data_IF_091159250329
#
_entry.id   IF_091159250329
#
_cell.length_a   1.000
_cell.length_b   1.000
_cell.length_c   1.000
_cell.angle_alpha   90.00
_cell.angle_beta   90.00
_cell.angle_gamma   90.00
#
_symmetry.space_group_name_H-M   'P 1'
#
loop_
_entity.id
_entity.type
_entity.pdbx_description
1 polymer ?
#
# COMPACT_ATOMS: atom_id res chain seq x y z
N UNK A 1 16.76 -33.41 -18.89
CA UNK A 1 15.57 -32.18 -18.81
C UNK A 1 15.59 -31.86 -17.47
N UNK A 2 16.32 -30.26 -18.22
CA UNK A 2 16.49 -29.04 -17.05
C UNK A 2 14.88 -28.70 -16.74
N UNK A 3 14.73 -28.43 -15.16
CA UNK A 3 13.74 -28.22 -14.51
C UNK A 3 13.72 -26.71 -14.50
N UNK A 4 12.91 -25.96 -15.55
CA UNK A 4 13.15 -24.26 -15.13
C UNK A 4 12.45 -24.18 -14.19
N UNK A 5 13.17 -23.76 -13.15
CA UNK A 5 12.68 -22.95 -12.09
C UNK A 5 12.03 -21.52 -12.08
N UNK A 6 10.95 -21.71 -12.29
CA UNK A 6 10.17 -20.17 -12.20
C UNK A 6 10.44 -19.48 -11.29
N UNK A 7 11.37 -18.84 -11.45
CA UNK A 7 11.76 -17.54 -10.42
C UNK A 7 10.46 -16.97 -10.35
N UNK A 8 9.89 -16.89 -8.75
CA UNK A 8 8.71 -16.10 -8.34
C UNK A 8 8.87 -14.95 -8.27
N UNK A 9 8.58 -13.82 -9.41
CA UNK A 9 8.95 -12.75 -10.02
C UNK A 9 8.23 -11.89 -8.34
N UNK A 10 8.78 -11.51 -7.46
CA UNK A 10 7.67 -11.04 -6.42
C UNK A 10 7.75 -9.35 -6.77
N UNK A 11 6.75 -9.02 -6.43
CA UNK A 11 6.56 -7.18 -6.71
C UNK A 11 7.59 -6.54 -6.13
N UNK A 12 7.90 -5.62 -6.44
CA UNK A 12 8.88 -4.78 -6.05
C UNK A 12 7.22 -3.62 -4.97
N UNK A 13 8.83 -2.80 -4.27
CA UNK A 13 8.18 -2.18 -3.78
C UNK A 13 8.67 -0.46 -4.20
N UNK A 14 7.77 0.27 -4.51
CA UNK A 14 7.87 1.93 -5.34
C UNK A 14 8.36 2.95 -3.92
N UNK A 15 9.47 3.53 -4.88
CA UNK A 15 9.75 4.86 -3.87
C UNK A 15 8.77 5.71 -3.60
N UNK A 16 8.92 6.15 -2.64
CA UNK A 16 7.47 6.96 -1.74
C UNK A 16 7.10 8.19 -2.72
N UNK A 17 8.66 8.91 -2.80
CA UNK A 17 8.26 10.38 -4.16
C UNK A 17 7.75 10.02 -5.24
N UNK A 18 7.89 8.58 -6.15
CA UNK A 18 7.51 8.35 -6.82
C UNK A 18 6.25 7.66 -6.90
N UNK A 19 5.72 7.58 -5.66
CA UNK A 19 4.38 6.95 -5.56
C UNK A 19 3.30 8.24 -4.79
N UNK A 20 4.03 9.37 -4.26
CA UNK A 20 3.05 10.56 -4.11
C UNK A 20 2.81 11.46 -5.50
N UNK A 21 3.86 11.64 -6.40
CA UNK A 21 3.97 11.74 -7.72
C UNK A 21 2.87 11.24 -8.72
N UNK A 22 2.88 10.05 -8.11
CA UNK A 22 1.61 9.14 -9.32
C UNK A 22 0.15 8.92 -8.87
N UNK A 23 0.05 9.05 -7.30
CA UNK A 23 -1.13 9.85 -6.76
C UNK A 23 -1.90 11.23 -7.14
N UNK A 24 -0.84 12.15 -7.53
CA UNK A 24 -0.90 13.25 -7.84
C UNK A 24 -1.56 13.44 -9.07
N UNK A 25 -0.62 13.03 -10.04
CA UNK A 25 -1.04 12.91 -11.31
C UNK A 25 -2.13 12.13 -11.85
N UNK A 26 -2.52 10.96 -10.95
CA UNK A 26 -4.44 10.25 -11.23
C UNK A 26 -5.04 11.11 -11.17
N UNK A 27 -4.62 12.13 -9.98
CA UNK A 27 -5.70 12.79 -8.98
C UNK A 27 -6.06 13.95 -10.16
N UNK A 28 -4.97 14.46 -10.87
CA UNK A 28 -4.97 15.66 -11.96
C UNK A 28 -5.44 15.16 -13.17
N UNK A 29 -5.68 13.82 -13.68
CA UNK A 29 -5.89 13.21 -14.94
C UNK A 29 -7.29 12.34 -14.76
N UNK A 30 -7.99 13.27 -13.49
CA UNK A 30 -9.30 12.38 -13.21
C UNK A 30 -9.66 11.55 -12.69
N UNK A 31 -8.61 10.06 -12.95
CA UNK A 31 -8.65 8.90 -11.98
C UNK A 31 -8.89 8.86 -10.41
N UNK A 32 -9.77 9.36 -9.72
CA UNK A 32 -9.54 9.52 -8.17
C UNK A 32 -9.56 8.53 -7.13
N UNK A 33 -10.64 7.57 -8.41
CA UNK A 33 -10.21 5.98 -7.26
C UNK A 33 -9.35 5.27 -7.20
N UNK A 34 -8.43 5.41 -8.56
CA UNK A 34 -6.91 4.87 -8.51
C UNK A 34 -5.95 5.87 -7.83
N UNK A 35 -6.13 6.76 -7.82
CA UNK A 35 -5.56 8.08 -6.61
C UNK A 35 -5.78 7.74 -5.78
N UNK A 36 -7.07 7.85 -4.89
CA UNK A 36 -7.52 7.11 -3.68
C UNK A 36 -6.91 5.82 -3.35
N UNK A 37 -6.92 4.54 -4.23
CA UNK A 37 -6.59 2.95 -4.01
C UNK A 37 -5.09 2.89 -3.82
N UNK A 38 -4.31 3.82 -4.89
CA UNK A 38 -2.53 3.34 -4.32
C UNK A 38 -2.50 3.93 -3.18
N UNK A 39 -2.47 5.67 -2.96
CA UNK A 39 -3.01 6.17 -1.30
C UNK A 39 -3.11 5.29 -0.68
N UNK A 40 -4.61 4.56 -0.19
CA UNK A 40 -4.83 4.11 1.13
C UNK A 40 -4.11 2.54 0.88
N UNK A 41 -3.80 2.18 -0.18
CA UNK A 41 -2.47 0.81 -0.41
C UNK A 41 -1.33 1.29 0.24
N UNK A 42 -1.18 2.41 0.19
CA UNK A 42 0.42 2.72 0.59
C UNK A 42 0.42 3.36 2.16
N UNK A 43 -0.47 4.46 2.27
CA UNK A 43 -0.53 4.95 3.99
C UNK A 43 -1.01 4.05 4.84
N UNK A 44 -2.08 2.97 4.22
CA UNK A 44 -2.84 1.89 5.50
C UNK A 44 -1.69 0.49 5.20
N UNK A 45 -1.09 0.17 4.82
CA UNK A 45 -0.46 -0.63 4.43
C UNK A 45 -1.51 -2.36 4.57
N UNK A 46 -2.60 -2.14 4.04
CA UNK A 46 -3.34 -3.20 3.89
C UNK A 46 -3.45 -3.82 2.80
N UNK A 47 -3.47 -5.13 2.94
CA UNK A 47 -4.08 -6.19 1.68
C UNK A 47 -4.95 -5.26 0.72
N UNK A 48 -4.92 -5.63 -0.76
CA UNK A 48 -6.23 -5.38 -1.20
C UNK A 48 -8.00 -5.85 -1.18
N UNK A 49 -7.74 -6.99 -0.40
CA UNK A 49 -8.87 -7.73 -0.24
C UNK A 49 -9.75 -6.52 0.91
N UNK A 50 -8.64 -6.31 1.67
CA UNK A 50 -9.83 -5.22 2.83
C UNK A 50 -9.44 -3.95 2.61
N UNK A 51 -8.41 -3.50 1.48
CA UNK A 51 -8.66 -1.95 1.25
C UNK A 51 -10.10 -2.09 0.32
N UNK A 52 -10.61 -3.23 -0.27
CA UNK A 52 -11.76 -3.00 -0.98
C UNK A 52 -13.07 -3.14 -0.28
N UNK A 53 -13.00 -3.15 0.96
CA UNK A 53 -14.03 -3.40 2.08
C UNK A 53 -14.34 -1.58 2.56
N UNK A 54 -13.24 -1.11 2.38
CA UNK A 54 -13.84 0.74 2.89
C UNK A 54 -14.92 1.53 2.63
N UNK A 55 -15.37 1.97 3.43
CA UNK A 55 -16.22 2.64 3.08
C UNK A 55 -15.99 4.41 3.06
N UNK A 56 -16.54 5.32 2.72
CA UNK A 56 -16.56 7.05 2.76
C UNK A 56 -16.39 6.85 4.39
N UNK A 57 -17.61 6.39 5.05
CA UNK A 57 -17.00 7.29 6.35
C UNK A 57 -16.67 6.30 7.34
N UNK A 58 -15.34 5.46 7.10
CA UNK A 58 -14.73 4.94 7.68
C UNK A 58 -13.26 6.04 7.80
N UNK A 59 -12.88 6.34 6.72
CA UNK A 59 -11.89 7.24 6.38
C UNK A 59 -12.07 8.79 6.13
N UNK A 60 -12.96 9.37 5.72
CA UNK A 60 -13.66 10.74 5.40
C UNK A 60 -12.98 11.66 7.08
N UNK A 61 -13.68 10.97 7.88
CA UNK A 61 -13.31 11.66 9.30
C UNK A 61 -13.18 10.51 9.98
N UNK A 62 -12.24 11.46 11.08
CA UNK A 62 -11.51 10.84 12.27
C UNK A 62 -10.29 10.73 12.18
N UNK A 63 -8.96 10.26 13.18
CA UNK A 63 -7.85 9.80 12.77
C UNK A 63 -7.67 8.20 13.22
N UNK A 64 -8.50 7.91 13.01
CA UNK A 64 -8.49 6.05 13.01
C UNK A 64 -9.61 5.90 12.88
N UNK A 65 -9.69 4.39 12.27
CA UNK A 65 -10.99 3.40 11.91
C UNK A 65 -10.56 1.99 11.93
N UNK A 66 -11.81 1.58 12.35
CA UNK A 66 -11.29 -0.71 12.77
C UNK A 66 -11.93 -1.45 11.35
N UNK A 67 -11.06 -1.83 10.80
CA UNK A 67 -11.48 -3.26 10.06
C UNK A 67 -11.48 -4.56 11.04
N UNK A 68 -11.85 -5.85 10.54
CA UNK A 68 -11.64 -7.21 10.35
C UNK A 68 -11.31 -7.63 9.15
N UNK A 69 -9.50 -7.88 9.41
CA UNK A 69 -9.35 -8.60 7.92
C UNK A 69 -9.60 -9.51 7.35
N UNK A 70 -10.08 -9.64 6.19
CA UNK A 70 -10.64 -10.76 5.58
C UNK A 70 -9.82 -11.92 5.91
N UNK A 71 -8.20 -12.21 5.46
CA UNK A 71 -7.61 -13.18 5.46
C UNK A 71 -7.35 -13.87 7.04
N UNK A 72 -7.97 -12.99 7.98
CA UNK A 72 -6.99 -13.50 9.12
C UNK A 72 -8.09 -13.24 10.12
N UNK A 73 -9.62 -12.55 10.06
CA UNK A 73 -10.34 -12.56 11.02
C UNK A 73 -9.97 -11.51 12.35
N UNK A 74 -8.79 -11.07 11.91
CA UNK A 74 -8.13 -10.35 13.13
C UNK A 74 -8.52 -8.67 12.87
N UNK A 75 -9.02 -8.57 14.52
CA UNK A 75 -9.03 -6.74 14.25
C UNK A 75 -8.17 -6.10 14.03
N UNK A 76 -8.05 -4.98 13.49
CA UNK A 76 -6.56 -3.97 13.05
C UNK A 76 -7.65 -2.73 13.53
N UNK A 77 -6.80 -2.04 14.04
CA UNK A 77 -7.08 -0.39 14.13
C UNK A 77 -5.84 0.16 13.00
N UNK A 78 -6.22 1.17 11.95
CA UNK A 78 -5.74 1.65 11.55
C UNK A 78 -5.43 3.50 11.63
N UNK A 79 -4.48 4.32 11.92
CA UNK A 79 -4.24 5.37 12.16
C UNK A 79 -4.43 6.26 10.72
N UNK A 80 -5.25 7.29 10.50
CA UNK A 80 -5.34 8.12 8.97
C UNK A 80 -4.69 9.42 9.24
N UNK A 81 -3.72 9.43 8.42
CA UNK A 81 -2.84 10.20 8.01
C UNK A 81 -3.51 11.89 8.23
N UNK A 82 -2.63 12.84 8.41
CA UNK A 82 -3.85 13.67 8.33
C UNK A 82 -3.65 14.63 6.85
N UNK A 83 -2.33 14.42 6.55
CA UNK A 83 -2.27 14.94 5.22
C UNK A 83 -2.96 14.15 3.78
N UNK A 84 -2.99 13.04 4.86
CA UNK A 84 -3.90 11.87 3.11
C UNK A 84 -5.04 11.84 3.43
N UNK A 85 -5.58 12.53 4.53
CA UNK A 85 -7.06 12.63 4.95
C UNK A 85 -7.26 14.05 3.74
N UNK A 86 -6.73 14.37 3.84
CA UNK A 86 -7.29 15.65 2.62
C UNK A 86 -6.95 15.27 1.18
N UNK A 87 -6.01 14.07 1.00
CA UNK A 87 -6.37 13.86 -0.18
C UNK A 87 -7.92 12.92 -0.57
N UNK A 88 -7.90 12.21 0.44
CA UNK A 88 -9.20 11.41 0.71
C UNK A 88 -10.34 12.58 0.80
N UNK A 89 -10.74 13.25 1.14
CA UNK A 89 -11.51 14.59 0.82
C UNK A 89 -11.98 14.97 -0.34
N UNK A 90 -10.52 15.62 -0.92
CA UNK A 90 -10.33 15.89 -2.01
C UNK A 90 -10.91 14.95 -3.28
N UNK A 91 -10.86 13.47 -2.90
CA UNK A 91 -11.14 12.80 -3.94
C UNK A 91 -13.14 12.32 -3.62
N UNK A 92 -13.12 12.42 -2.52
CA UNK A 92 -14.54 12.79 -2.44
C UNK A 92 -15.64 13.18 -2.98
N UNK A 93 -15.10 14.69 -2.96
CA UNK A 93 -15.68 15.75 -3.06
C UNK A 93 -15.76 15.56 -5.16
N UNK A 94 -14.44 15.47 -5.58
CA UNK A 94 -14.28 15.26 -6.86
C UNK A 94 -15.74 14.00 -7.54
N UNK A 95 -15.15 13.27 -6.68
CA UNK A 95 -16.21 11.97 -7.42
C UNK A 95 -17.35 12.02 -6.97
N UNK A 96 -18.22 13.18 -6.70
CA UNK A 96 -19.64 14.08 -6.12
C UNK A 96 -20.53 12.88 -5.34
N UNK A 97 -19.65 11.86 -4.61
CA UNK A 97 -20.28 11.04 -3.23
C UNK A 97 -21.49 11.69 -2.48
N UNK A 98 -22.25 10.87 -2.50
CA UNK A 98 -23.61 11.85 -1.81
C UNK A 98 -24.09 10.36 -0.70
N UNK A 99 -23.48 8.96 -0.68
CA UNK A 99 -23.35 8.01 0.77
C UNK A 99 -22.31 8.12 1.30
N UNK A 100 -21.95 8.55 2.27
CA UNK A 100 -20.59 7.59 3.14
C UNK A 100 -20.54 6.21 3.53
N UNK A 101 -21.27 5.72 3.08
CA UNK A 101 -21.76 4.30 3.82
C UNK A 101 -21.21 3.56 2.71
N UNK A 102 -21.20 4.34 1.41
CA UNK A 102 -21.17 3.10 0.27
C UNK A 102 -19.49 3.13 0.01
N UNK A 103 -19.44 1.66 -0.73
CA UNK A 103 -17.48 1.51 -0.21
C UNK A 103 -17.07 2.51 -1.43
N UNK A 104 -15.43 3.06 -1.32
CA UNK A 104 -14.86 3.66 -2.28
C UNK A 104 -14.20 2.95 -3.46
N UNK A 105 -14.28 1.81 -3.73
CA UNK A 105 -13.97 1.45 -4.84
C UNK A 105 -15.12 1.00 -5.52
N UNK A 106 -16.04 1.55 -6.13
CA UNK A 106 -16.83 0.80 -7.09
C UNK A 106 -16.56 1.24 -8.48
N UNK A 107 -16.57 0.09 -9.63
CA UNK A 107 -16.56 0.71 -10.86
C UNK A 107 -17.88 1.32 -11.27
N UNK A 108 -18.01 1.64 -12.56
CA UNK A 108 -18.94 2.42 -12.94
C UNK A 108 -20.77 2.00 -13.09
N UNK A 109 -20.40 0.33 -12.91
CA UNK A 109 -21.07 -0.35 -12.96
C UNK A 109 -22.05 -0.56 -11.20
N UNK A 110 -21.22 0.39 -10.11
CA UNK A 110 -21.53 0.28 -8.56
C UNK A 110 -21.40 -1.19 -8.62
N UNK A 111 -20.22 -1.63 -8.95
CA UNK A 111 -20.01 -3.21 -8.40
C UNK A 111 -17.99 -2.86 -7.33
N UNK A 112 -17.90 -3.81 -6.77
CA UNK A 112 -16.76 -3.40 -5.83
C UNK A 112 -15.87 -4.02 -6.83
N UNK A 113 -14.62 -3.22 -7.16
CA UNK A 113 -13.51 -4.15 -7.77
C UNK A 113 -12.96 -5.68 -7.67
N UNK A 114 -12.53 -6.58 -8.56
CA UNK A 114 -12.00 -7.56 -8.18
C UNK A 114 -10.70 -7.39 -8.34
N UNK A 115 -9.75 -8.10 -6.96
CA UNK A 115 -8.02 -7.88 -7.28
C UNK A 115 -7.42 -8.50 -8.65
N UNK A 116 -8.31 -8.98 -9.66
CA UNK A 116 -7.52 -9.66 -11.25
C UNK A 116 -7.62 -7.87 -11.40
N UNK A 117 -8.81 -7.24 -11.60
CA UNK A 117 -9.28 -5.84 -12.38
C UNK A 117 -8.26 -4.93 -11.89
N UNK A 118 -7.96 -4.56 -10.47
CA UNK A 118 -7.17 -3.99 -10.06
C UNK A 118 -5.93 -4.33 -10.80
N UNK A 119 -5.59 -5.13 -10.72
CA UNK A 119 -3.75 -5.50 -11.15
C UNK A 119 -4.04 -5.12 -12.70
N UNK A 120 -5.08 -5.35 -13.72
CA UNK A 120 -5.01 -5.19 -15.17
C UNK A 120 -5.09 -3.90 -15.09
N UNK A 121 -5.51 -2.70 -14.43
CA UNK A 121 -5.47 -1.17 -14.10
C UNK A 121 -4.22 -0.67 -13.91
N UNK A 122 -3.14 -1.50 -12.79
CA UNK A 122 -2.45 -1.21 -12.75
C UNK A 122 -1.29 -1.46 -13.62
N UNK A 123 -1.56 -2.41 -14.20
CA UNK A 123 -0.30 -2.75 -15.77
C UNK A 123 -0.71 -1.56 -16.49
N UNK A 124 -2.07 -1.48 -16.88
CA UNK A 124 -2.28 0.33 -17.75
C UNK A 124 -1.67 1.58 -17.20
N UNK A 125 -1.75 1.58 -15.54
CA UNK A 125 -1.28 2.85 -15.28
C UNK A 125 0.41 3.02 -15.38
N UNK A 126 1.19 1.51 -15.15
CA UNK A 126 2.52 1.90 -15.53
C UNK A 126 2.71 2.43 -16.71
N UNK A 127 2.14 1.94 -17.70
CA UNK A 127 2.89 2.06 -18.78
C UNK A 127 2.10 3.26 -19.55
N UNK A 128 0.63 3.77 -18.94
CA UNK A 128 1.01 5.62 -19.06
C UNK A 128 1.55 6.20 -18.54
N UNK A 129 2.43 6.13 -17.41
CA UNK A 129 2.89 6.88 -16.11
C UNK A 129 4.45 6.76 -16.39
N UNK A 130 4.60 5.66 -17.33
CA UNK A 130 6.12 4.97 -17.32
C UNK A 130 7.35 4.78 -16.07
N UNK A 131 6.36 4.33 -15.31
CA UNK A 131 6.51 3.82 -13.85
C UNK A 131 7.73 2.68 -14.27
N UNK A 132 8.80 3.20 -13.87
CA UNK A 132 10.21 2.34 -13.79
C UNK A 132 10.35 1.42 -12.30
N UNK A 133 9.24 0.32 -12.38
CA UNK A 133 9.00 -0.57 -11.35
C UNK A 133 8.84 -2.07 -12.31
N UNK A 134 9.41 -2.95 -12.02
CA UNK A 134 9.21 -4.35 -12.97
C UNK A 134 7.69 -4.79 -12.93
N UNK A 135 7.20 -5.21 -11.54
CA UNK A 135 6.13 -5.53 -11.17
C UNK A 135 5.14 -4.74 -10.38
N UNK A 136 4.45 -3.96 -11.06
CA UNK A 136 3.48 -2.94 -10.18
C UNK A 136 2.16 -4.01 -10.22
N UNK A 137 1.93 -4.29 -8.30
CA UNK A 137 0.78 -5.04 -8.32
C UNK A 137 0.06 -5.02 -7.67
N UNK A 138 -1.01 -4.96 -7.00
CA UNK A 138 -1.70 -4.92 -5.46
C UNK A 138 -0.94 -5.23 -3.84
N UNK A 139 0.43 -5.95 -4.41
CA UNK A 139 1.29 -6.08 -3.34
C UNK A 139 1.94 -4.67 -3.45
N UNK A 140 2.25 -4.42 -4.48
CA UNK A 140 3.48 -3.07 -4.36
C UNK A 140 3.32 -1.77 -3.43
N UNK A 141 2.06 -1.67 -3.29
CA UNK A 141 1.64 -0.76 -2.11
C UNK A 141 1.91 -1.01 -0.94
N UNK A 142 1.60 -2.31 -0.42
CA UNK A 142 1.88 -2.81 0.88
C UNK A 142 3.09 -2.96 1.13
N UNK A 143 3.99 -3.33 0.09
CA UNK A 143 5.51 -3.21 0.49
C UNK A 143 6.39 -1.74 0.30
N UNK A 144 5.20 -1.14 -0.18
CA UNK A 144 5.75 0.76 -0.33
C UNK A 144 5.38 1.34 1.16
N UNK A 145 4.28 0.89 1.57
CA UNK A 145 4.28 1.25 3.06
C UNK A 145 5.29 0.55 3.86
N UNK A 146 5.63 -0.83 3.81
CA UNK A 146 6.40 -1.26 4.96
C UNK A 146 8.05 -0.65 4.84
N UNK A 147 8.27 -0.76 3.59
CA UNK A 147 9.71 -0.19 2.82
C UNK A 147 9.59 1.32 3.99
N UNK A 148 8.61 2.39 3.38
CA UNK A 148 8.63 3.61 4.33
C UNK A 148 8.45 3.52 5.54
N UNK A 149 8.00 2.85 6.16
CA UNK A 149 7.97 2.77 8.16
C UNK A 149 9.60 2.12 8.20
N UNK A 150 10.12 1.12 7.27
CA UNK A 150 11.53 0.44 7.67
C UNK A 150 12.36 1.96 7.53
N UNK A 151 12.63 2.25 6.41
CA UNK A 151 13.60 3.34 6.05
C UNK A 151 13.72 4.39 6.98
N UNK A 152 12.25 4.77 7.58
CA UNK A 152 12.24 6.08 8.39
C UNK A 152 12.54 6.26 9.83
N UNK A 153 12.27 5.00 9.85
CA UNK A 153 13.27 4.35 11.11
C UNK A 153 14.57 4.66 11.87
N UNK A 154 15.47 4.84 10.80
CA UNK A 154 16.93 4.63 11.38
C UNK A 154 17.11 3.86 12.09
N UNK A 155 18.22 4.25 13.07
CA UNK A 155 18.49 2.94 13.96
C UNK A 155 17.54 2.38 15.15
N UNK A 156 16.32 2.53 14.13
CA UNK A 156 15.38 1.85 15.01
C UNK A 156 14.31 0.83 14.32
N UNK A 157 15.25 0.68 12.94
CA UNK A 157 14.73 -0.30 11.64
C UNK A 157 14.62 -1.96 12.63
N UNK A 158 15.29 -2.60 13.22
CA UNK A 158 14.83 -3.65 14.12
C UNK A 158 13.68 -3.58 14.54
N UNK A 159 13.16 -2.44 15.71
CA UNK A 159 11.95 -2.60 16.17
C UNK A 159 10.99 -2.16 15.37
N UNK A 160 11.45 -1.01 13.89
CA UNK A 160 10.38 -1.34 13.04
C UNK A 160 10.26 -2.35 12.27
N UNK A 161 10.88 -3.52 12.17
CA UNK A 161 10.83 -4.47 11.47
C UNK A 161 9.81 -5.38 11.92
N UNK A 162 9.78 -5.51 13.28
CA UNK A 162 8.64 -6.09 14.17
C UNK A 162 7.43 -6.05 14.59
N UNK A 163 7.58 -4.44 14.36
CA UNK A 163 6.24 -3.73 14.19
C UNK A 163 5.46 -4.04 13.05
N UNK A 164 6.33 -4.32 12.01
CA UNK A 164 5.69 -4.48 10.74
C UNK A 164 5.49 -6.32 10.47
N UNK A 165 6.14 -6.79 11.18
CA UNK A 165 5.62 -8.44 11.29
C UNK A 165 4.34 -8.25 12.06
N UNK A 166 4.12 -7.70 13.13
CA UNK A 166 2.77 -7.69 13.64
C UNK A 166 1.55 -6.90 12.76
N UNK A 167 1.76 -5.98 12.00
CA UNK A 167 1.15 -5.19 11.10
C UNK A 167 0.98 -6.11 9.84
N UNK A 168 1.89 -6.98 9.41
CA UNK A 168 1.25 -7.69 8.51
C UNK A 168 1.01 -9.48 9.13
N UNK A 169 1.06 -9.31 9.73
CA UNK A 169 1.22 -10.46 10.72
C UNK A 169 1.51 -11.77 9.76
N UNK A 170 2.56 -11.62 10.19
CA UNK A 170 3.93 -12.78 9.04
C UNK A 170 4.13 -13.67 10.34
N UNK A 171 4.85 -14.80 10.04
CA UNK A 171 5.19 -15.50 11.54
C UNK A 171 6.39 -15.02 12.43
N UNK A 172 7.18 -14.29 11.25
CA UNK A 172 8.86 -14.04 12.11
C UNK A 172 9.04 -12.82 11.07
N UNK A 173 9.78 -12.13 11.49
CA UNK A 173 10.38 -10.90 10.88
C UNK A 173 11.48 -11.09 9.68
N UNK A 174 12.09 -12.67 9.43
CA UNK A 174 12.92 -12.95 8.76
C UNK A 174 12.00 -13.30 7.29
N UNK A 175 10.25 -13.64 7.75
CA UNK A 175 9.56 -13.02 6.62
C UNK A 175 9.37 -11.99 6.29
N UNK A 176 9.29 -11.10 7.23
CA UNK A 176 8.95 -9.75 6.62
C UNK A 176 10.02 -9.26 5.63
N UNK A 177 11.41 -9.16 6.45
CA UNK A 177 12.73 -9.17 5.40
C UNK A 177 12.35 -9.08 4.16
N UNK A 178 12.74 -10.56 3.82
CA UNK A 178 11.93 -11.22 2.62
C UNK A 178 11.27 -10.68 1.93
N UNK A 179 10.13 -10.38 2.74
CA UNK A 179 8.49 -9.86 2.06
C UNK A 179 9.20 -8.43 1.53
N UNK A 180 9.62 -7.65 1.62
CA UNK A 180 9.89 -5.98 2.16
C UNK A 180 11.46 -5.96 1.12
N UNK A 181 12.04 -7.26 0.55
CA UNK A 181 13.58 -7.24 -0.15
C UNK A 181 14.13 -6.56 0.54
N UNK A 182 14.29 -6.59 2.21
CA UNK A 182 15.39 -5.78 2.63
C UNK A 182 17.09 -6.70 2.76
N UNK A 183 17.90 -6.48 2.17
CA UNK A 183 19.11 -7.19 1.74
C UNK A 183 20.19 -7.16 3.44
N UNK A 184 20.94 -8.18 3.49
CA UNK A 184 21.67 -8.26 3.97
C UNK A 184 23.15 -6.85 4.54
N UNK A 185 23.16 -6.69 3.36
CA UNK A 185 23.89 -5.38 3.22
C UNK A 185 23.25 -4.15 3.66
N UNK A 186 22.11 -4.00 3.65
CA UNK A 186 21.00 -2.69 4.11
C UNK A 186 21.16 -2.90 5.88
N UNK A 187 21.50 -4.34 6.92
CA UNK A 187 21.34 -4.19 7.75
C UNK A 187 23.26 -4.36 8.32
N UNK A 188 24.30 -4.62 7.36
CA UNK A 188 25.59 -4.30 7.94
C UNK A 188 25.10 -2.83 7.87
N UNK A 189 24.93 -1.54 6.39
CA UNK A 189 25.38 -0.58 7.19
C UNK A 189 25.04 -0.09 8.41
N UNK A 190 24.73 -1.13 9.69
CA UNK A 190 24.30 -0.45 10.80
C UNK A 190 25.55 -0.67 11.69
N UNK A 191 26.33 -1.49 11.23
CA UNK A 191 27.95 -1.01 11.75
C UNK A 191 28.54 -0.09 11.68
N UNK A 192 27.86 0.67 10.87
CA UNK A 192 28.65 1.92 10.00
C UNK A 192 28.39 3.36 11.23
N UNK A 193 27.16 3.00 12.21
CA UNK A 193 26.48 3.70 13.04
C UNK A 193 27.47 3.56 14.23
N UNK A 194 29.02 2.78 14.23
CA UNK A 194 29.64 2.76 15.12
C UNK A 194 30.58 3.73 15.22
N UNK A 195 30.81 4.86 15.98
CA UNK A 195 31.23 5.59 16.06
C UNK A 195 32.74 5.23 16.84
N UNK A 196 34.14 5.33 16.60
CA UNK A 196 34.91 5.00 17.49
C UNK A 196 35.96 6.02 17.90
#
# INVERSE_FOLDING_TARGET
MKQEFHEYRTSNAMDWDTMLSLVRKLYRDGDYRMSLLIGCGCFFGLRISDILTLTWSMILDGDKFTIYEKKTGKRRVVKVNKGFQKHVKACYDALKITNEDEKCFLSRKKMVYSTQRINILFKEIKTKYNLKIDHFSTHTMRKTFGRKVFESAGTDAPLALMRLQTLFNHASPTITKKYLGITDSELESSYDLLDF
#
